data_IF_823581023820
#
_entry.id   IF_823581023820
#
_cell.length_a   1.000
_cell.length_b   1.000
_cell.length_c   1.000
_cell.angle_alpha   90.00
_cell.angle_beta   90.00
_cell.angle_gamma   90.00
#
_symmetry.space_group_name_H-M   'P 1'
#
loop_
_entity.id
_entity.type
_entity.pdbx_description
1 polymer ?
#
# COMPACT_ATOMS: atom_id res chain seq x y z
N UNK A 1 1.48 -1.29 47.47
CA UNK A 1 1.85 -1.94 46.40
C UNK A 1 0.95 -2.29 45.27
N UNK A 2 -0.24 -2.88 45.63
CA UNK A 2 -1.38 -3.40 44.75
C UNK A 2 -2.15 -2.17 43.79
N UNK A 3 -2.04 -0.61 44.99
CA UNK A 3 -2.99 0.12 44.05
C UNK A 3 -2.43 0.75 42.55
N UNK A 4 -0.85 0.33 42.10
CA UNK A 4 -0.35 0.65 41.02
C UNK A 4 -0.41 -0.04 39.76
N UNK A 5 -0.66 -1.55 40.51
CA UNK A 5 -0.73 -2.71 39.49
C UNK A 5 -1.68 -2.30 39.15
N UNK A 6 -3.25 -2.26 39.91
CA UNK A 6 -4.42 -2.04 39.43
C UNK A 6 -4.36 -1.04 38.43
N UNK A 7 -3.92 0.52 38.83
CA UNK A 7 -3.74 1.48 37.87
C UNK A 7 -3.38 1.10 36.77
N UNK A 8 -2.17 0.35 36.63
CA UNK A 8 -1.86 0.00 35.60
C UNK A 8 -2.25 -0.67 34.48
N UNK A 9 -3.01 -1.58 35.31
CA UNK A 9 -3.94 -2.90 34.41
C UNK A 9 -5.26 -1.90 33.71
N UNK A 10 -5.76 -1.06 34.48
CA UNK A 10 -6.59 -0.63 33.79
C UNK A 10 -6.39 0.48 32.41
N UNK A 11 -5.29 1.10 32.97
CA UNK A 11 -4.91 1.76 31.68
C UNK A 11 -4.05 1.43 30.68
N UNK A 12 -3.48 0.25 30.84
CA UNK A 12 -3.01 -0.99 29.74
C UNK A 12 -3.77 -1.36 28.61
N UNK A 13 -5.87 -2.13 29.32
CA UNK A 13 -6.65 -2.03 29.00
C UNK A 13 -7.22 -1.10 28.54
N UNK A 14 -7.73 -0.01 28.78
CA UNK A 14 -7.64 1.43 28.12
C UNK A 14 -7.11 1.84 26.92
N UNK A 15 -5.77 1.59 27.16
CA UNK A 15 -4.60 1.89 25.48
C UNK A 15 -5.18 0.90 24.81
N UNK A 16 -5.08 -0.38 25.00
CA UNK A 16 -5.37 -1.45 23.91
C UNK A 16 -7.02 -1.62 23.71
N UNK A 17 -7.61 -1.18 23.90
CA UNK A 17 -9.31 -0.75 23.67
C UNK A 17 -9.50 0.37 22.36
N UNK A 18 -8.59 1.82 23.00
CA UNK A 18 -8.61 2.75 21.89
C UNK A 18 -7.82 2.59 20.56
N UNK A 19 -6.61 1.60 20.74
CA UNK A 19 -5.35 0.88 19.70
C UNK A 19 -6.77 0.12 18.56
N UNK A 20 -7.59 -0.60 19.17
CA UNK A 20 -8.66 -1.38 18.90
C UNK A 20 -9.18 -0.41 17.77
N UNK A 21 -10.09 0.60 18.29
CA UNK A 21 -10.95 1.61 17.62
C UNK A 21 -10.15 2.74 16.53
N UNK A 22 -9.08 3.09 17.13
CA UNK A 22 -8.19 3.58 16.45
C UNK A 22 -8.06 2.61 14.85
N UNK A 23 -7.39 1.52 14.92
CA UNK A 23 -7.17 0.40 13.97
C UNK A 23 -8.79 0.21 13.19
N UNK A 24 -9.75 0.07 13.40
CA UNK A 24 -10.56 -0.14 12.57
C UNK A 24 -11.31 1.23 12.35
N UNK A 25 -10.91 2.13 13.07
CA UNK A 25 -10.92 3.52 12.00
C UNK A 25 -10.15 3.90 10.99
N UNK A 26 -8.80 3.65 11.48
CA UNK A 26 -8.26 3.45 9.78
C UNK A 26 -8.25 3.02 8.93
N UNK A 27 -9.29 1.78 8.96
CA UNK A 27 -9.21 0.93 8.07
C UNK A 27 -10.70 0.97 7.26
N UNK A 28 -11.39 2.01 7.89
CA UNK A 28 -12.70 2.46 7.36
C UNK A 28 -12.53 3.82 6.57
N UNK A 29 -11.31 4.42 6.88
CA UNK A 29 -11.16 5.77 6.33
C UNK A 29 -10.37 4.92 4.86
N UNK A 30 -9.34 4.12 5.22
CA UNK A 30 -8.71 3.70 3.62
C UNK A 30 -9.60 2.61 3.36
N UNK A 31 -10.89 2.55 3.42
CA UNK A 31 -11.82 2.10 2.64
C UNK A 31 -12.51 3.24 1.69
N UNK A 32 -12.88 4.17 2.71
CA UNK A 32 -13.42 5.58 2.02
C UNK A 32 -12.29 6.44 0.97
N UNK A 33 -10.66 6.13 1.45
CA UNK A 33 -9.86 6.70 0.02
C UNK A 33 -10.04 5.57 -0.90
N UNK A 34 -9.95 4.28 -0.94
CA UNK A 34 -10.04 3.68 -2.21
C UNK A 34 -10.98 3.73 -2.78
N UNK A 35 -12.43 3.88 -2.01
CA UNK A 35 -13.96 3.67 -2.71
C UNK A 35 -13.61 5.44 -3.74
N UNK A 36 -13.35 6.08 -3.21
CA UNK A 36 -13.27 7.51 -3.33
C UNK A 36 -12.20 7.99 -4.86
N UNK A 37 -11.35 7.46 -4.37
CA UNK A 37 -10.21 7.07 -5.57
C UNK A 37 -10.27 6.31 -6.71
N UNK A 38 -10.98 6.08 -6.67
CA UNK A 38 -11.75 4.83 -8.15
C UNK A 38 -12.86 5.33 -8.56
N UNK A 39 -13.76 5.99 -7.58
CA UNK A 39 -15.24 6.82 -8.34
C UNK A 39 -14.66 8.36 -8.97
N UNK A 40 -13.48 9.08 -8.61
CA UNK A 40 -12.61 10.06 -9.01
C UNK A 40 -12.15 9.61 -10.05
N UNK A 41 -11.26 8.37 -10.45
CA UNK A 41 -10.58 7.65 -11.26
C UNK A 41 -11.51 7.82 -12.84
N UNK A 42 -12.97 7.13 -12.28
CA UNK A 42 -13.72 6.93 -13.35
C UNK A 42 -14.48 8.50 -13.94
N UNK A 43 -14.43 9.14 -13.30
CA UNK A 43 -15.46 10.85 -13.42
C UNK A 43 -13.88 11.43 -14.30
N UNK A 44 -13.16 11.16 -13.87
CA UNK A 44 -11.69 11.91 -14.84
C UNK A 44 -11.52 11.65 -16.09
N UNK A 45 -11.89 10.10 -16.16
CA UNK A 45 -12.05 9.21 -17.84
C UNK A 45 -12.81 9.24 -18.22
N UNK A 46 -14.22 9.71 -17.86
CA UNK A 46 -15.52 9.55 -18.38
C UNK A 46 -15.28 11.25 -19.17
N UNK A 47 -14.52 12.19 -18.79
CA UNK A 47 -14.94 13.90 -18.90
C UNK A 47 -13.34 13.60 -19.90
N UNK A 48 -12.27 13.00 -19.76
CA UNK A 48 -11.34 12.85 -20.72
C UNK A 48 -10.37 13.54 -20.10
N UNK A 49 -10.50 13.97 -18.62
CA UNK A 49 -9.74 14.58 -18.31
C UNK A 49 -8.52 14.06 -17.39
N UNK A 50 -7.41 14.66 -17.92
CA UNK A 50 -6.03 13.64 -17.72
C UNK A 50 -5.47 14.50 -16.03
N UNK A 51 -5.53 15.86 -16.37
CA UNK A 51 -5.40 16.41 -14.72
C UNK A 51 -5.89 17.52 -14.66
N UNK A 52 -6.82 17.73 -13.23
CA UNK A 52 -7.29 19.25 -12.85
C UNK A 52 -6.65 19.59 -11.45
N UNK A 53 -6.58 21.13 -10.85
CA UNK A 53 -6.27 22.02 -9.64
C UNK A 53 -7.66 22.11 -8.88
N UNK A 54 -7.70 21.77 -8.09
CA UNK A 54 -8.88 22.57 -7.50
C UNK A 54 -8.25 22.76 -5.84
N UNK A 55 -8.40 23.85 -5.37
CA UNK A 55 -8.28 23.77 -3.82
C UNK A 55 -6.66 24.09 -3.29
N UNK A 56 -6.32 24.27 -4.84
CA UNK A 56 -4.25 24.45 -4.38
C UNK A 56 -3.90 22.72 -4.46
N UNK A 57 -4.79 22.32 -4.85
CA UNK A 57 -4.09 20.76 -4.80
C UNK A 57 -4.51 20.15 -6.59
N UNK A 58 -3.43 19.73 -6.80
CA UNK A 58 -3.41 18.72 -8.13
C UNK A 58 -3.70 17.61 -8.28
N UNK A 59 -4.79 17.33 -8.79
CA UNK A 59 -5.25 15.86 -9.15
C UNK A 59 -4.80 15.72 -10.98
N UNK A 60 -4.31 14.23 -11.10
CA UNK A 60 -3.93 13.93 -11.73
C UNK A 60 -4.20 12.19 -12.27
N UNK A 61 -4.89 11.63 -13.17
CA UNK A 61 -5.08 10.33 -13.86
C UNK A 61 -3.71 9.83 -13.94
N UNK A 62 -3.48 8.64 -13.47
CA UNK A 62 -1.96 7.84 -13.33
C UNK A 62 -2.82 5.98 -13.31
N UNK A 63 -2.03 5.66 -14.17
CA UNK A 63 -2.07 4.31 -13.94
C UNK A 63 -0.71 3.59 -13.68
N UNK A 64 -1.05 3.02 -12.46
CA UNK A 64 0.24 2.52 -11.89
C UNK A 64 -0.06 1.00 -11.45
N UNK A 65 1.41 0.31 -12.00
CA UNK A 65 0.95 -1.28 -11.25
C UNK A 65 1.80 -1.63 -10.22
N UNK A 66 0.62 -2.40 -9.57
CA UNK A 66 0.85 -2.50 -7.92
C UNK A 66 0.93 -4.24 -7.98
N UNK A 67 1.84 -3.90 -7.18
CA UNK A 67 2.34 -5.59 -6.91
C UNK A 67 1.68 -5.88 -5.04
N UNK A 68 1.16 -7.75 -5.40
CA UNK A 68 0.93 -7.74 -3.81
C UNK A 68 1.34 -9.16 -3.39
N UNK A 69 2.00 -9.38 -2.16
CA UNK A 69 2.60 -10.87 -2.44
C UNK A 69 1.05 -11.50 -1.99
N UNK A 70 1.50 -13.01 -2.85
CA UNK A 70 0.47 -13.71 -2.37
C UNK A 70 0.40 -14.25 -0.97
N UNK A 71 -0.64 -14.22 -0.30
CA UNK A 71 -0.69 -14.47 0.91
C UNK A 71 -0.31 -15.71 1.40
N UNK A 72 -0.69 -16.92 0.67
CA UNK A 72 0.07 -18.38 0.82
C UNK A 72 0.94 -18.58 0.81
N UNK A 73 2.05 -17.69 -0.51
CA UNK A 73 3.34 -17.75 -0.69
C UNK A 73 4.18 -16.60 -0.24
N UNK A 74 3.97 -15.75 0.98
CA UNK A 74 4.35 -14.92 1.35
C UNK A 74 6.01 -15.48 2.36
N UNK A 75 5.88 -16.18 2.65
CA UNK A 75 7.24 -17.27 3.41
C UNK A 75 8.19 -17.17 2.46
N UNK A 76 8.10 -18.06 1.11
CA UNK A 76 8.85 -18.20 -0.32
C UNK A 76 8.91 -17.14 -0.82
N UNK A 77 8.20 -16.06 -1.08
CA UNK A 77 8.75 -14.63 -1.67
C UNK A 77 9.89 -14.09 -0.60
N UNK A 78 9.88 -14.09 0.38
CA UNK A 78 10.51 -13.51 1.52
C UNK A 78 11.98 -14.45 1.09
N UNK A 79 11.85 -15.41 1.41
CA UNK A 79 13.36 -16.65 1.74
C UNK A 79 13.97 -15.83 -0.09
N UNK A 80 13.01 -16.06 -1.04
CA UNK A 80 13.68 -15.60 -2.54
C UNK A 80 14.34 -14.36 -2.52
N UNK A 81 13.38 -13.16 -1.94
CA UNK A 81 14.05 -12.08 -1.95
C UNK A 81 15.24 -12.06 -1.23
N UNK A 82 15.54 -12.80 -0.29
CA UNK A 82 16.31 -13.04 0.84
C UNK A 82 17.94 -13.69 -0.09
N UNK A 83 17.55 -14.65 -0.41
CA UNK A 83 18.53 -15.58 -1.51
C UNK A 83 19.41 -14.70 -2.52
N UNK A 84 18.43 -13.98 -3.39
CA UNK A 84 18.52 -12.50 -4.34
C UNK A 84 18.50 -11.55 -3.86
N UNK A 85 19.44 -11.19 -2.42
CA UNK A 85 20.07 -9.92 -2.20
C UNK A 85 19.25 -9.01 -1.88
N UNK A 86 17.98 -9.05 -1.96
CA UNK A 86 17.11 -7.90 -1.61
C UNK A 86 16.64 -8.30 -0.27
N UNK A 87 17.36 -8.48 0.80
CA UNK A 87 16.77 -8.80 2.02
C UNK A 87 16.55 -7.53 2.82
N UNK A 88 17.09 -6.24 2.75
CA UNK A 88 16.36 -4.95 2.80
C UNK A 88 15.25 -4.43 2.43
N UNK A 89 14.49 -4.94 1.49
CA UNK A 89 13.73 -4.82 1.12
C UNK A 89 11.87 -5.73 2.21
N UNK A 90 12.81 -6.02 2.70
CA UNK A 90 12.08 -7.20 4.16
C UNK A 90 12.10 -6.23 5.11
N UNK A 91 11.47 -6.00 5.96
CA UNK A 91 11.05 -4.71 7.06
C UNK A 91 9.62 -5.77 8.13
N UNK A 92 10.20 -6.65 8.55
CA UNK A 92 9.33 -8.28 8.69
C UNK A 92 8.32 -8.65 8.51
N UNK A 93 7.76 -7.23 7.33
CA UNK A 93 6.68 -7.48 6.20
C UNK A 93 7.32 -6.71 4.85
N UNK A 94 7.24 -6.80 3.95
CA UNK A 94 7.47 -5.97 2.73
C UNK A 94 6.34 -5.43 2.56
N UNK A 95 6.30 -4.01 2.27
CA UNK A 95 5.87 -3.17 2.22
C UNK A 95 5.19 -3.49 0.83
N UNK A 96 4.55 -3.20 0.17
CA UNK A 96 3.44 -3.02 -1.12
C UNK A 96 4.12 -2.23 -2.22
N UNK A 97 4.45 -0.84 -1.34
CA UNK A 97 4.93 0.37 -2.81
C UNK A 97 6.32 0.00 -2.80
N UNK A 98 7.21 -0.35 -2.40
CA UNK A 98 8.77 -0.83 -2.16
C UNK A 98 8.43 -2.17 -3.20
N UNK A 99 7.80 -2.95 -2.78
CA UNK A 99 7.62 -4.93 -3.79
C UNK A 99 7.28 -3.93 -5.12
N UNK A 100 6.10 -3.01 -5.12
CA UNK A 100 6.01 -2.53 -6.66
C UNK A 100 6.63 -1.51 -7.46
N UNK A 101 7.69 -1.21 -6.57
CA UNK A 101 8.66 -0.10 -7.32
C UNK A 101 9.85 -1.06 -8.17
N UNK A 102 10.30 -2.04 -6.79
CA UNK A 102 11.07 -3.38 -7.28
C UNK A 102 11.06 -4.17 -8.55
N UNK A 103 9.46 -4.77 -8.57
CA UNK A 103 8.70 -5.24 -9.24
C UNK A 103 8.91 -4.57 -10.57
N UNK A 104 8.41 -3.63 -11.03
CA UNK A 104 8.46 -2.80 -12.01
C UNK A 104 10.35 -2.65 -12.44
N UNK A 105 11.22 -2.50 -11.66
CA UNK A 105 12.37 -2.44 -11.95
C UNK A 105 12.68 -3.82 -12.65
N UNK A 106 12.48 -5.24 -12.21
CA UNK A 106 12.74 -6.23 -12.41
C UNK A 106 12.20 -6.48 -13.92
N UNK A 107 10.75 -5.87 -14.43
CA UNK A 107 10.13 -6.22 -15.59
C UNK A 107 11.03 -5.34 -16.42
N UNK A 108 11.46 -4.37 -16.49
CA UNK A 108 11.89 -3.16 -17.00
C UNK A 108 13.30 -4.12 -17.73
N UNK A 109 14.47 -4.27 -16.56
CA UNK A 109 15.00 -5.65 -16.79
C UNK A 109 15.17 -6.57 -17.78
N UNK A 110 13.54 -6.83 -17.68
CA UNK A 110 13.24 -8.18 -18.26
C UNK A 110 12.13 -8.23 -19.06
N UNK A 111 12.62 -7.44 -20.18
CA UNK A 111 11.65 -6.84 -21.68
C UNK A 111 10.15 -6.56 -21.18
N UNK A 112 10.07 -5.95 -20.41
CA UNK A 112 8.39 -5.66 -19.94
C UNK A 112 7.95 -6.64 -19.16
N UNK A 113 8.34 -8.30 -18.85
CA UNK A 113 7.47 -9.61 -18.21
C UNK A 113 8.12 -9.64 -17.05
N UNK A 114 7.00 -10.50 -16.13
CA UNK A 114 7.63 -10.24 -14.85
C UNK A 114 8.27 -11.72 -14.75
N UNK A 115 9.55 -11.98 -14.07
CA UNK A 115 10.98 -12.70 -13.85
C UNK A 115 9.85 -13.87 -13.86
N UNK A 116 10.21 -14.95 -13.93
CA UNK A 116 10.40 -16.67 -13.77
C UNK A 116 9.94 -16.79 -12.33
N UNK A 117 10.57 -16.19 -11.60
CA UNK A 117 10.77 -16.63 -10.29
C UNK A 117 9.85 -16.15 -9.22
N UNK A 118 9.38 -14.86 -9.80
CA UNK A 118 7.95 -14.05 -8.88
C UNK A 118 6.88 -14.50 -9.72
N UNK A 119 6.63 -15.49 -10.73
CA UNK A 119 5.85 -15.82 -10.72
C UNK A 119 4.77 -16.64 -10.18
N UNK A 120 3.81 -16.62 -9.80
CA UNK A 120 2.95 -17.62 -8.72
C UNK A 120 3.19 -16.97 -7.05
N UNK A 121 4.21 -16.23 -7.24
CA UNK A 121 4.63 -15.35 -5.54
C UNK A 121 4.18 -14.21 -5.51
N UNK A 122 3.59 -13.42 -6.61
CA UNK A 122 3.53 -12.06 -6.39
C UNK A 122 1.68 -12.33 -7.29
N UNK A 123 1.00 -11.37 -7.21
CA UNK A 123 -0.04 -10.46 -7.78
C UNK A 123 0.07 -9.59 -8.35
N UNK A 124 0.30 -9.34 -9.79
CA UNK A 124 0.66 -8.04 -9.97
C UNK A 124 -0.87 -7.39 -10.89
N UNK A 125 -1.34 -6.63 -10.08
CA UNK A 125 -2.45 -5.51 -11.48
C UNK A 125 -2.09 -4.44 -11.39
N UNK A 126 -2.83 -4.27 -12.70
CA UNK A 126 -2.80 -1.68 -13.17
C UNK A 126 -4.03 -1.82 -11.87
N UNK A 127 -3.82 -0.47 -10.84
CA UNK A 127 -4.40 -0.18 -10.16
C UNK A 127 -4.60 1.22 -11.04
N UNK A 128 -5.35 1.80 -11.41
CA UNK A 128 -5.52 3.34 -11.78
C UNK A 128 -6.09 4.24 -10.90
N UNK A 129 -5.47 4.87 -9.85
CA UNK A 129 -5.54 5.69 -8.64
C UNK A 129 -4.96 7.22 -9.17
N UNK A 130 -5.93 8.09 -8.80
CA UNK A 130 -5.90 9.46 -8.40
C UNK A 130 -4.63 9.93 -7.65
N UNK A 131 -3.51 10.78 -8.08
CA UNK A 131 -2.44 11.01 -7.25
C UNK A 131 -2.60 12.57 -6.81
N UNK A 132 -2.86 12.47 -5.69
CA UNK A 132 -2.77 13.87 -4.84
C UNK A 132 -1.08 14.41 -4.99
N UNK A 133 -0.99 15.50 -5.50
CA UNK A 133 0.62 16.56 -5.48
C UNK A 133 -0.35 18.12 -4.79
N UNK A 134 0.53 18.85 -3.59
CA UNK A 134 0.69 19.87 -3.54
C UNK A 134 1.44 20.63 -4.16
N UNK A 135 0.71 21.65 -5.25
CA UNK A 135 1.25 22.80 -5.49
C UNK A 135 2.11 23.57 -4.68
N UNK A 136 3.72 23.96 -4.94
CA UNK A 136 4.28 24.98 -4.18
C UNK A 136 3.68 25.83 -5.09
N UNK A 137 3.42 27.19 -4.61
CA UNK A 137 3.56 28.76 -5.26
C UNK A 137 4.67 28.90 -5.43
#
# INVERSE_FOLDING_TARGET
>A
MENKMLTLADNLKSLRDEKKQLEDKLKNINSQIDETDYRLAIAMAESETQNFTHSGTMFCLTTKMRVSPLVEQKSYLFEELKNKGYGDLIYETVNSNSLSAFVKEQMAENNDTLPNWLIGLVRVFEKTTVTVRKTSK
#
